data_IF_157465659355
#
_entry.id   IF_157465659355
#
_cell.length_a   1.000
_cell.length_b   1.000
_cell.length_c   1.000
_cell.angle_alpha   90.00
_cell.angle_beta   90.00
_cell.angle_gamma   90.00
#
_symmetry.space_group_name_H-M   'P 1'
#
loop_
_entity.id
_entity.type
_entity.pdbx_description
1 polymer ?
#
# COMPACT_ATOMS: atom_id res chain seq x y z
N UNK A 1 -20.10 22.84 -19.71
CA UNK A 1 -19.97 21.86 -20.06
C UNK A 1 -18.59 21.17 -18.99
N UNK A 2 -18.35 20.11 -18.66
CA UNK A 2 -17.38 19.42 -18.73
C UNK A 2 -16.16 19.75 -17.18
N UNK A 3 -16.56 18.98 -16.34
CA UNK A 3 -15.41 18.83 -15.31
C UNK A 3 -15.97 17.38 -14.80
N UNK A 4 -15.95 16.61 -15.47
CA UNK A 4 -16.36 14.93 -14.90
C UNK A 4 -15.36 13.54 -15.28
N UNK A 5 -14.39 13.57 -14.78
CA UNK A 5 -13.33 12.73 -14.86
C UNK A 5 -11.58 12.96 -13.59
N UNK A 6 -12.42 12.30 -12.12
CA UNK A 6 -11.55 12.10 -11.06
C UNK A 6 -12.01 11.06 -10.55
N UNK A 7 -13.44 10.39 -11.12
CA UNK A 7 -13.72 9.48 -9.67
C UNK A 7 -13.81 7.96 -10.48
N UNK A 8 -13.17 7.61 -11.88
CA UNK A 8 -13.48 6.58 -12.06
C UNK A 8 -12.56 5.37 -12.15
N UNK A 9 -11.68 5.24 -11.28
CA UNK A 9 -10.87 4.31 -10.53
C UNK A 9 -11.56 3.69 -9.28
N UNK A 10 -12.04 4.40 -8.40
CA UNK A 10 -13.14 3.94 -7.48
C UNK A 10 -13.98 3.08 -7.64
N UNK A 11 -15.11 3.05 -8.82
CA UNK A 11 -16.05 2.38 -8.88
C UNK A 11 -16.30 0.71 -9.08
N UNK A 12 -14.98 0.81 -9.87
CA UNK A 12 -14.40 -0.70 -10.44
C UNK A 12 -14.15 -1.57 -9.40
N UNK A 13 -13.94 -1.48 -8.13
CA UNK A 13 -13.57 -1.74 -6.73
C UNK A 13 -14.82 -2.09 -6.31
N UNK A 14 -16.19 -1.74 -6.57
CA UNK A 14 -17.43 -2.73 -5.45
C UNK A 14 -18.66 -2.87 -6.30
N UNK A 15 -18.23 -3.40 -6.85
CA UNK A 15 -19.44 -4.17 -7.87
C UNK A 15 -19.28 -5.83 -7.96
N UNK A 16 -18.18 -6.00 -7.13
CA UNK A 16 -18.88 -7.74 -6.08
C UNK A 16 -18.91 -7.75 -5.04
N UNK A 17 -19.86 -7.00 -4.28
CA UNK A 17 -20.28 -7.22 -3.08
C UNK A 17 -22.18 -7.49 -3.42
N UNK A 18 -22.51 -7.90 -4.74
CA UNK A 18 -23.77 -8.21 -4.76
C UNK A 18 -24.50 -9.83 -5.14
N UNK A 19 -23.59 -10.49 -5.70
CA UNK A 19 -24.27 -11.69 -4.78
C UNK A 19 -23.23 -12.94 -4.83
N UNK A 20 -24.27 -13.12 -3.75
CA UNK A 20 -24.18 -14.52 -3.26
C UNK A 20 -23.35 -15.51 -1.67
N UNK A 21 -24.58 -15.36 -1.30
CA UNK A 21 -24.53 -16.41 0.07
C UNK A 21 -23.51 -16.29 1.16
N UNK A 22 -24.11 -16.41 2.47
CA UNK A 22 -23.72 -15.92 4.14
C UNK A 22 -22.74 -16.73 4.15
N UNK A 23 -22.14 -17.59 3.79
CA UNK A 23 -21.22 -18.75 3.81
C UNK A 23 -19.99 -18.35 3.43
N UNK A 24 -19.92 -17.24 2.39
CA UNK A 24 -18.96 -16.45 1.88
C UNK A 24 -18.35 -15.14 2.38
N UNK A 25 -19.69 -14.63 3.04
CA UNK A 25 -19.55 -14.11 4.00
C UNK A 25 -18.17 -13.84 4.94
N UNK A 26 -17.80 -14.70 5.51
CA UNK A 26 -16.72 -14.79 6.91
C UNK A 26 -15.47 -14.94 5.85
N UNK A 27 -15.48 -16.10 4.64
CA UNK A 27 -14.14 -16.01 3.59
C UNK A 27 -14.04 -14.51 3.04
N UNK A 28 -15.07 -13.74 3.07
CA UNK A 28 -15.01 -12.20 2.49
C UNK A 28 -14.53 -11.35 3.52
N UNK A 29 -14.62 -11.70 4.71
CA UNK A 29 -13.89 -10.63 5.72
C UNK A 29 -12.84 -10.65 5.93
N UNK A 30 -12.57 -12.37 6.10
CA UNK A 30 -10.87 -12.80 6.14
C UNK A 30 -10.05 -12.24 5.08
N UNK A 31 -10.49 -12.12 3.86
CA UNK A 31 -10.08 -11.23 2.77
C UNK A 31 -10.15 -9.53 2.67
N UNK A 32 -11.21 -9.30 3.11
CA UNK A 32 -11.02 -8.12 3.34
C UNK A 32 -10.45 -6.98 4.50
N UNK A 33 -10.10 -8.29 5.38
CA UNK A 33 -8.91 -8.00 6.30
C UNK A 33 -7.57 -7.98 5.82
N UNK A 34 -7.61 -8.87 5.28
CA UNK A 34 -5.98 -9.09 4.42
C UNK A 34 -5.78 -8.36 3.67
N UNK A 35 -6.90 -7.48 2.83
CA UNK A 35 -6.42 -6.29 2.05
C UNK A 35 -6.19 -5.28 2.61
N UNK A 36 -6.82 -5.15 3.68
CA UNK A 36 -6.57 -3.96 4.62
C UNK A 36 -5.64 -3.90 5.61
N UNK A 37 -4.83 -5.03 6.15
CA UNK A 37 -3.63 -5.03 6.29
C UNK A 37 -2.56 -4.83 5.34
N UNK A 38 -2.75 -5.58 4.06
CA UNK A 38 -1.60 -4.97 2.84
C UNK A 38 -1.64 -3.61 2.63
N UNK A 39 -3.36 -2.77 2.48
CA UNK A 39 -3.04 -1.48 2.22
C UNK A 39 -2.37 -0.88 3.28
N UNK A 40 -2.62 -1.09 4.67
CA UNK A 40 -1.43 -0.68 5.45
C UNK A 40 -0.40 -0.88 5.73
N UNK A 41 0.11 -1.67 5.15
CA UNK A 41 1.44 -1.89 4.76
C UNK A 41 2.24 -0.99 3.66
N UNK A 42 1.74 -1.11 2.76
CA UNK A 42 1.97 -0.38 1.70
C UNK A 42 2.46 1.17 1.95
N UNK A 43 1.49 1.96 2.50
CA UNK A 43 1.13 2.83 3.06
C UNK A 43 2.39 3.39 4.12
N UNK A 44 2.19 2.66 4.79
CA UNK A 44 3.68 2.81 5.95
C UNK A 44 4.76 2.82 5.24
N UNK A 45 5.09 1.80 3.99
CA UNK A 45 6.45 2.03 3.44
C UNK A 45 6.51 3.09 2.74
N UNK A 46 5.56 3.77 1.83
CA UNK A 46 5.46 4.91 1.49
C UNK A 46 5.89 6.10 2.15
N UNK A 47 5.44 6.30 3.49
CA UNK A 47 5.71 7.06 4.59
C UNK A 47 7.24 6.93 5.04
N UNK A 48 7.76 5.74 5.00
CA UNK A 48 9.18 5.78 5.44
C UNK A 48 9.91 6.02 4.28
N UNK A 49 9.67 5.68 3.03
CA UNK A 49 10.16 6.30 1.73
C UNK A 49 10.45 7.73 1.64
N UNK A 50 8.95 8.38 2.31
CA UNK A 50 8.92 9.38 2.28
C UNK A 50 9.63 10.46 3.49
N UNK A 51 10.01 9.70 4.15
CA UNK A 51 10.73 10.22 5.12
C UNK A 51 12.51 10.07 4.93
N UNK A 52 12.79 9.26 4.79
CA UNK A 52 14.21 9.20 4.10
C UNK A 52 15.02 9.03 3.24
N UNK A 53 13.75 9.41 1.54
CA UNK A 53 14.44 10.54 0.63
C UNK A 53 13.84 11.71 0.75
N UNK A 54 12.71 12.57 1.55
CA UNK A 54 12.56 13.80 1.70
C UNK A 54 11.78 13.85 0.72
N UNK A 55 10.41 13.09 0.08
CA UNK A 55 9.94 13.21 -0.72
C UNK A 55 8.28 13.14 -0.51
N UNK A 56 7.23 13.63 -1.16
CA UNK A 56 6.34 13.98 -0.53
C UNK A 56 5.28 12.75 -0.63
N UNK A 57 4.95 12.22 -0.39
CA UNK A 57 4.25 10.49 -0.45
C UNK A 57 3.41 10.62 -2.15
N UNK A 58 2.64 11.55 -2.28
CA UNK A 58 1.74 11.72 -3.43
C UNK A 58 2.88 11.54 -4.87
N UNK A 59 3.90 11.77 -4.51
CA UNK A 59 5.15 11.49 -5.48
C UNK A 59 5.65 9.88 -5.34
N UNK A 60 5.37 9.40 -4.35
CA UNK A 60 6.09 7.76 -4.50
C UNK A 60 4.85 7.11 -5.15
N UNK A 61 4.61 6.34 -6.17
CA UNK A 61 4.03 5.28 -6.39
C UNK A 61 4.30 3.83 -6.66
N UNK A 62 3.13 2.83 -6.14
CA UNK A 62 3.43 1.66 -5.93
C UNK A 62 3.05 0.86 -7.35
N UNK A 63 3.46 0.31 -8.22
CA UNK A 63 3.55 -1.09 -8.81
C UNK A 63 3.00 -2.07 -8.22
N UNK A 64 1.94 -2.68 -7.84
CA UNK A 64 1.42 -3.89 -7.56
C UNK A 64 1.97 -4.94 -8.43
N UNK A 65 1.98 -4.89 -9.68
CA UNK A 65 2.39 -6.16 -10.53
C UNK A 65 3.32 -6.35 -10.58
N UNK A 66 4.40 -5.57 -10.54
CA UNK A 66 5.66 -5.70 -10.35
C UNK A 66 6.59 -5.56 -9.16
N UNK A 67 5.62 -5.61 -7.61
CA UNK A 67 5.76 -5.04 -6.69
C UNK A 67 6.83 -3.69 -6.06
N UNK A 68 6.77 -2.54 -6.70
CA UNK A 68 8.01 -1.74 -7.02
C UNK A 68 7.63 -0.48 -6.65
N UNK A 69 8.18 0.24 -5.67
CA UNK A 69 7.71 1.51 -5.48
C UNK A 69 8.51 2.35 -6.40
N UNK A 70 8.42 3.45 -7.35
CA UNK A 70 8.78 4.39 -8.18
C UNK A 70 8.53 5.62 -7.62
N UNK A 71 9.95 6.47 -7.56
CA UNK A 71 9.77 7.89 -7.08
C UNK A 71 11.45 8.87 -7.19
N UNK A 72 10.70 10.08 -8.34
CA UNK A 72 11.89 10.60 -9.08
C UNK A 72 12.15 9.58 -9.93
N UNK A 73 13.36 9.04 -10.07
CA UNK A 73 13.90 8.64 -10.85
C UNK A 73 14.40 6.75 -10.39
N UNK A 74 14.27 6.77 -9.10
CA UNK A 74 14.68 5.18 -8.62
C UNK A 74 13.79 4.58 -8.61
N UNK A 75 13.57 3.37 -8.86
CA UNK A 75 13.01 2.11 -8.51
C UNK A 75 13.31 1.12 -7.31
N UNK A 76 12.56 0.49 -6.76
CA UNK A 76 12.89 -0.15 -5.61
C UNK A 76 11.95 -1.18 -4.87
N UNK A 77 12.14 -2.61 -4.91
CA UNK A 77 11.52 -3.70 -4.72
C UNK A 77 10.95 -3.30 -3.55
N UNK A 78 10.19 -3.64 -3.76
CA UNK A 78 8.81 -4.15 -1.93
C UNK A 78 9.62 -4.88 -1.30
N UNK A 79 10.34 -5.72 -1.21
CA UNK A 79 11.07 -6.74 -0.36
C UNK A 79 11.78 -6.07 0.54
N UNK A 80 12.64 -4.93 -0.33
CA UNK A 80 14.29 -4.42 -0.25
C UNK A 80 13.96 -3.25 0.58
N UNK A 81 12.57 -2.44 0.16
CA UNK A 81 12.15 -1.53 1.44
C UNK A 81 11.84 -1.79 2.64
N UNK A 82 10.72 -3.06 2.46
CA UNK A 82 10.64 -3.84 3.67
C UNK A 82 11.72 -3.83 4.66
N UNK A 83 12.18 -4.65 4.34
CA UNK A 83 14.05 -5.37 4.92
C UNK A 83 14.60 -4.23 5.47
N UNK A 84 14.40 -2.85 4.73
CA UNK A 84 15.62 -1.58 5.38
C UNK A 84 14.46 -0.95 6.21
N UNK A 85 12.98 -0.75 6.39
CA UNK A 85 12.17 -0.66 7.26
C UNK A 85 12.83 -2.01 8.32
N UNK A 86 12.71 -2.38 8.61
CA UNK A 86 12.74 -3.59 9.41
C UNK A 86 13.67 -3.96 10.05
N UNK A 87 15.00 -3.08 9.32
CA UNK A 87 15.99 -3.18 10.04
C UNK A 87 16.20 -1.71 10.93
N UNK A 88 15.78 -0.83 10.09
CA UNK A 88 15.72 0.63 11.04
C UNK A 88 15.24 0.32 12.28
N UNK A 89 13.67 -0.36 12.35
CA UNK A 89 13.07 -0.49 13.37
C UNK A 89 14.09 -1.19 14.02
N UNK A 90 14.48 -2.34 14.01
CA UNK A 90 15.47 -3.19 14.76
C UNK A 90 16.91 -2.26 15.74
N UNK A 91 17.48 -1.22 14.73
CA UNK A 91 18.40 -0.22 14.92
C UNK A 91 18.40 0.79 16.41
N UNK A 92 16.66 0.92 15.78
CA UNK A 92 16.02 2.07 16.81
C UNK A 92 15.66 1.12 18.32
N UNK A 93 15.61 0.13 18.32
CA UNK A 93 15.66 -0.77 19.42
C UNK A 93 17.04 -1.24 19.99
N UNK A 94 17.82 -1.53 19.27
CA UNK A 94 18.79 -1.42 19.84
C UNK A 94 19.99 -0.25 20.95
N UNK A 95 19.58 1.23 20.22
CA UNK A 95 20.33 1.59 20.10
C UNK A 95 19.78 2.74 21.97
N UNK A 96 18.31 2.39 21.90
CA UNK A 96 17.79 3.26 23.33
C UNK A 96 17.38 2.31 24.56
N UNK A 97 19.02 1.13 24.45
CA UNK A 97 19.46 0.65 26.25
C UNK A 97 20.34 1.66 26.66
#
# INVERSE_FOLDING_TARGET
>A
MKNWVKSGKLIILLSCILVGSLQSCKKNLEKVEEIKSEVTKIERLEVYISKVWNIPVDKIKYDAVKEIFVFKDFEINRDEIDTLYSRAAEYHLKIGK
#
